data_IF_152571037549
#
_entry.id   IF_152571037549
#
_cell.length_a   1.000
_cell.length_b   1.000
_cell.length_c   1.000
_cell.angle_alpha   90.00
_cell.angle_beta   90.00
_cell.angle_gamma   90.00
#
_symmetry.space_group_name_H-M   'P 1'
#
loop_
_entity.id
_entity.type
_entity.pdbx_description
1 polymer ?
#
# COMPACT_ATOMS: atom_id res chain seq x y z
N UNK A 1 10.53 2.84 -20.27
CA UNK A 1 11.79 3.37 -20.98
C UNK A 1 12.34 1.64 -20.48
N UNK A 2 13.04 1.01 -21.08
CA UNK A 2 13.20 -0.51 -20.74
C UNK A 2 14.74 -0.43 -19.41
N UNK A 3 14.74 -1.46 -19.08
CA UNK A 3 15.50 -0.86 -17.63
C UNK A 3 17.24 -1.52 -18.23
N UNK A 4 17.75 -0.67 -18.46
CA UNK A 4 18.96 -1.08 -18.87
C UNK A 4 20.12 -2.12 -17.98
N UNK A 5 20.25 -3.16 -18.64
CA UNK A 5 21.63 -4.12 -17.89
C UNK A 5 22.82 -3.26 -17.29
N UNK A 6 22.83 -3.55 -16.26
CA UNK A 6 23.67 -3.00 -14.90
C UNK A 6 25.04 -3.34 -15.78
N UNK A 7 25.84 -1.71 -15.73
CA UNK A 7 27.07 -1.71 -16.36
C UNK A 7 28.32 -2.46 -15.27
N UNK A 8 27.96 -3.05 -14.33
CA UNK A 8 28.44 -4.41 -13.67
C UNK A 8 28.81 -5.54 -14.00
N UNK A 9 27.34 -6.09 -14.67
CA UNK A 9 26.68 -6.94 -15.37
C UNK A 9 27.70 -7.58 -16.85
N UNK A 10 27.33 -5.93 -17.71
CA UNK A 10 28.27 -6.41 -18.88
C UNK A 10 29.84 -6.70 -18.84
N UNK A 11 29.95 -5.48 -17.47
CA UNK A 11 32.00 -5.92 -17.92
C UNK A 11 32.15 -7.20 -16.91
N UNK A 12 31.37 -8.09 -16.39
CA UNK A 12 31.59 -9.30 -15.90
C UNK A 12 31.40 -10.40 -17.43
N UNK A 13 30.16 -9.97 -17.82
CA UNK A 13 30.62 -10.96 -19.04
C UNK A 13 31.23 -10.78 -20.23
N UNK A 14 31.95 -9.18 -19.82
CA UNK A 14 33.18 -9.14 -21.06
C UNK A 14 34.68 -10.10 -20.19
N UNK A 15 34.86 -9.89 -19.20
CA UNK A 15 35.75 -10.40 -18.40
C UNK A 15 35.64 -12.14 -18.79
N UNK A 16 34.43 -12.47 -18.52
CA UNK A 16 34.17 -14.20 -18.52
C UNK A 16 34.25 -14.09 -20.44
N UNK A 17 34.33 -13.72 -21.54
CA UNK A 17 34.39 -14.07 -22.98
C UNK A 17 35.81 -13.48 -23.28
N UNK A 18 36.81 -12.73 -21.84
CA UNK A 18 38.24 -13.03 -22.34
C UNK A 18 39.15 -13.90 -22.00
N UNK A 19 38.48 -14.73 -21.11
CA UNK A 19 38.98 -15.70 -20.70
C UNK A 19 38.72 -16.89 -21.36
N UNK A 20 38.14 -16.99 -22.75
CA UNK A 20 38.04 -18.15 -23.37
C UNK A 20 39.86 -17.25 -24.55
N UNK A 21 39.86 -16.49 -24.45
CA UNK A 21 41.21 -15.81 -25.38
C UNK A 21 42.87 -16.50 -24.55
N UNK A 22 42.50 -16.34 -23.47
CA UNK A 22 43.57 -17.00 -22.88
C UNK A 22 44.49 -18.42 -22.59
N UNK A 23 43.41 -19.46 -23.10
CA UNK A 23 44.14 -20.58 -23.25
C UNK A 23 42.82 -21.44 -22.51
N UNK A 24 42.99 -22.90 -22.42
CA UNK A 24 42.67 -23.58 -21.55
C UNK A 24 43.27 -24.28 -20.54
N UNK A 25 44.49 -23.85 -19.90
CA UNK A 25 44.97 -23.94 -18.54
C UNK A 25 43.87 -24.10 -17.40
N UNK A 26 43.73 -25.02 -16.59
CA UNK A 26 43.62 -25.03 -14.92
C UNK A 26 43.33 -24.13 -14.15
N UNK A 27 44.13 -23.07 -14.32
CA UNK A 27 43.96 -21.33 -13.79
C UNK A 27 42.92 -20.20 -14.43
N UNK A 28 43.22 -20.92 -15.77
CA UNK A 28 41.72 -19.94 -16.69
C UNK A 28 40.17 -20.81 -15.86
N UNK A 29 40.11 -22.17 -16.20
CA UNK A 29 38.88 -22.54 -15.45
C UNK A 29 38.50 -21.94 -13.98
N UNK A 30 39.62 -22.14 -13.34
CA UNK A 30 39.01 -21.46 -11.98
C UNK A 30 38.93 -20.04 -11.91
N UNK A 31 39.27 -19.46 -12.54
CA UNK A 31 39.35 -17.67 -12.47
C UNK A 31 37.88 -17.61 -13.58
N UNK A 32 37.28 -18.20 -14.30
CA UNK A 32 36.12 -18.52 -15.12
C UNK A 32 35.00 -18.85 -14.18
N UNK A 33 35.15 -20.10 -13.53
CA UNK A 33 34.22 -20.56 -12.72
C UNK A 33 33.74 -19.49 -10.92
N UNK A 34 34.90 -18.64 -10.83
CA UNK A 34 34.98 -17.52 -9.61
C UNK A 34 34.18 -16.50 -10.36
N UNK A 35 34.42 -15.84 -11.76
CA UNK A 35 33.94 -14.74 -12.36
C UNK A 35 32.49 -15.32 -12.17
N UNK A 36 32.12 -16.33 -12.89
CA UNK A 36 30.64 -16.78 -12.99
C UNK A 36 30.19 -17.06 -11.44
N UNK A 37 30.62 -17.45 -10.66
CA UNK A 37 29.67 -17.24 -9.11
C UNK A 37 29.20 -16.41 -8.60
N UNK A 38 30.55 -15.42 -9.26
CA UNK A 38 30.42 -13.72 -9.18
C UNK A 38 29.09 -13.22 -9.50
N UNK A 39 29.01 -13.41 -10.51
CA UNK A 39 28.14 -12.81 -11.81
C UNK A 39 26.38 -13.31 -10.70
N UNK A 40 26.66 -14.74 -10.99
CA UNK A 40 25.33 -15.48 -10.57
C UNK A 40 24.92 -14.27 -8.75
N UNK A 41 26.04 -14.30 -8.23
CA UNK A 41 25.43 -13.69 -6.45
C UNK A 41 24.97 -12.08 -7.15
N UNK A 42 26.00 -11.68 -7.94
CA UNK A 42 25.09 -9.67 -8.19
C UNK A 42 24.20 -10.23 -8.92
N UNK A 43 23.39 -11.27 -9.46
CA UNK A 43 22.14 -11.26 -10.32
C UNK A 43 21.15 -11.47 -9.05
N UNK A 44 21.45 -12.32 -7.93
CA UNK A 44 21.13 -13.16 -7.12
C UNK A 44 20.30 -11.47 -6.30
N UNK A 45 21.41 -10.73 -6.12
CA UNK A 45 21.30 -9.54 -4.99
C UNK A 45 20.66 -8.74 -5.50
N UNK A 46 20.93 -8.25 -6.94
CA UNK A 46 20.03 -7.27 -7.89
C UNK A 46 18.72 -7.86 -8.08
N UNK A 47 17.99 -9.22 -7.93
CA UNK A 47 17.12 -9.73 -8.43
C UNK A 47 16.35 -9.53 -6.46
N UNK A 48 16.99 -9.78 -5.63
CA UNK A 48 16.51 -9.46 -4.43
C UNK A 48 15.81 -8.09 -4.36
N UNK A 49 17.06 -7.28 -4.65
CA UNK A 49 16.80 -5.78 -4.37
C UNK A 49 15.40 -5.31 -5.37
N UNK A 50 15.14 -5.72 -6.54
CA UNK A 50 14.24 -5.37 -7.37
C UNK A 50 12.68 -6.11 -6.88
N UNK A 51 12.70 -7.20 -5.94
CA UNK A 51 11.88 -7.81 -5.60
C UNK A 51 11.65 -7.22 -4.36
N UNK A 52 12.04 -6.93 -3.36
CA UNK A 52 12.11 -6.24 -2.28
C UNK A 52 11.78 -4.90 -2.44
N UNK A 53 12.08 -3.79 -3.53
CA UNK A 53 11.71 -3.03 -4.14
C UNK A 53 10.09 -3.09 -4.61
N UNK A 54 9.49 -4.22 -5.58
CA UNK A 54 8.58 -4.50 -5.92
C UNK A 54 7.43 -4.57 -4.80
N UNK A 55 8.20 -5.57 -3.93
CA UNK A 55 7.03 -6.03 -2.70
C UNK A 55 7.07 -4.93 -2.08
N UNK A 56 7.67 -3.72 -1.80
CA UNK A 56 7.35 -3.01 -1.09
C UNK A 56 6.81 -1.58 -1.37
N UNK A 57 6.21 -1.35 -2.88
CA UNK A 57 5.50 -0.73 -3.22
C UNK A 57 3.88 -0.85 -2.90
N UNK A 58 3.36 0.21 -1.79
CA UNK A 58 2.24 0.48 -1.46
C UNK A 58 1.01 0.59 -2.52
N UNK A 59 0.15 -0.51 -2.69
CA UNK A 59 -0.71 -0.22 -3.53
C UNK A 59 -1.69 0.13 -3.07
N UNK A 60 -2.24 1.90 -2.76
CA UNK A 60 -2.53 2.51 -2.58
C UNK A 60 -4.48 2.13 -2.95
N UNK A 61 -4.56 1.63 -3.93
CA UNK A 61 -5.87 1.52 -4.91
C UNK A 61 -6.58 0.31 -4.49
N UNK A 62 -5.58 -0.83 -4.44
CA UNK A 62 -5.80 -2.13 -3.72
C UNK A 62 -6.35 -1.96 -2.31
N UNK A 63 -5.63 -0.68 -1.42
CA UNK A 63 -6.09 -0.85 0.18
C UNK A 63 -7.15 0.16 0.53
N UNK A 64 -7.14 1.10 -0.65
CA UNK A 64 -8.80 2.30 -0.67
C UNK A 64 -9.71 1.47 -1.43
N UNK A 65 -9.43 0.71 -2.30
CA UNK A 65 -10.73 -0.23 -2.67
C UNK A 65 -11.40 -1.04 -1.53
N UNK A 66 -10.56 -1.75 -0.92
CA UNK A 66 -10.37 -2.77 0.38
C UNK A 66 -11.68 -1.99 0.97
N UNK A 67 -10.97 -0.41 1.59
CA UNK A 67 -11.78 0.16 2.72
C UNK A 67 -12.50 0.85 2.02
N UNK A 68 -12.93 0.75 1.00
CA UNK A 68 -14.26 1.66 0.21
C UNK A 68 -15.40 0.41 -0.01
N UNK A 69 -15.29 -1.05 0.10
CA UNK A 69 -16.11 -2.01 -0.15
C UNK A 69 -16.64 -2.61 1.27
N UNK A 70 -16.02 -1.90 2.04
CA UNK A 70 -15.98 -2.51 4.09
C UNK A 70 -16.41 -1.33 4.76
N UNK A 71 -17.04 -0.09 4.20
CA UNK A 71 -17.75 0.68 5.22
C UNK A 71 -18.73 0.83 6.02
N UNK A 72 -19.27 -0.62 6.10
CA UNK A 72 -20.47 -1.21 6.58
C UNK A 72 -19.79 -2.00 8.35
N UNK A 73 -18.66 -1.46 8.30
CA UNK A 73 -17.80 -2.53 9.76
C UNK A 73 -16.51 -1.71 10.21
N UNK A 74 -15.79 -1.90 11.15
CA UNK A 74 -14.96 -1.45 11.40
C UNK A 74 -13.75 -2.37 11.21
N UNK A 75 -12.85 -1.73 10.29
CA UNK A 75 -11.61 -2.00 10.12
C UNK A 75 -10.59 -2.01 10.74
N UNK A 76 -9.36 -2.49 11.10
CA UNK A 76 -7.93 -3.07 11.66
C UNK A 76 -6.92 -2.06 11.08
N UNK A 77 -5.99 -1.87 11.73
CA UNK A 77 -4.87 -1.81 11.08
C UNK A 77 -4.34 -2.57 10.72
N UNK A 78 -4.55 -3.72 11.29
CA UNK A 78 -3.66 -5.32 11.24
C UNK A 78 -4.03 -5.83 10.17
N UNK A 79 -5.61 -5.30 9.71
CA UNK A 79 -6.08 -6.00 8.41
C UNK A 79 -5.91 -5.58 6.93
N UNK A 80 -5.59 -4.29 7.10
CA UNK A 80 -5.36 -3.20 6.06
C UNK A 80 -3.58 -3.46 5.48
N UNK A 81 -3.17 -3.75 6.85
CA UNK A 81 -1.83 -3.86 7.02
C UNK A 81 -1.29 -5.29 5.62
N UNK A 82 -2.31 -6.09 6.01
CA UNK A 82 -2.38 -7.81 5.47
C UNK A 82 -2.78 -7.36 4.15
N UNK A 83 -3.61 -6.83 3.72
CA UNK A 83 -3.92 -6.53 2.25
C UNK A 83 -3.10 -5.93 1.58
N UNK A 84 -2.12 -5.13 2.42
CA UNK A 84 -0.67 -4.29 1.82
C UNK A 84 0.91 -5.43 1.52
N UNK A 85 0.25 -6.85 2.25
CA UNK A 85 1.48 -7.23 2.70
C UNK A 85 2.37 -6.85 3.39
N UNK A 86 2.43 -5.56 4.19
CA UNK A 86 2.99 -5.10 4.76
C UNK A 86 3.35 -5.25 6.18
N UNK A 87 4.28 -5.45 7.19
CA UNK A 87 3.81 -4.93 8.54
C UNK A 87 3.14 -3.98 9.38
N UNK A 88 2.12 -3.72 10.23
CA UNK A 88 1.57 -2.94 10.42
C UNK A 88 2.22 -1.82 10.54
N UNK A 89 3.55 -1.73 11.11
CA UNK A 89 4.56 -0.13 10.98
C UNK A 89 4.71 0.10 9.54
N UNK A 90 5.08 -0.58 8.94
CA UNK A 90 5.70 -0.30 7.18
C UNK A 90 4.34 0.35 6.61
N UNK A 91 3.38 -0.40 6.37
CA UNK A 91 1.89 0.26 6.55
C UNK A 91 1.69 1.24 6.60
N UNK A 92 1.75 1.17 7.90
CA UNK A 92 1.09 2.86 8.69
C UNK A 92 1.96 3.68 7.96
N UNK A 93 3.29 4.04 8.42
CA UNK A 93 4.46 5.22 7.76
C UNK A 93 4.21 5.27 6.41
N UNK A 94 4.27 4.17 5.76
CA UNK A 94 4.27 4.45 4.19
C UNK A 94 3.16 4.84 3.39
N UNK A 95 2.24 4.44 4.54
CA UNK A 95 0.44 4.99 3.48
C UNK A 95 0.54 6.82 4.49
N UNK A 96 0.74 7.17 5.35
CA UNK A 96 0.65 8.37 5.72
C UNK A 96 1.76 9.17 5.32
N UNK A 97 2.62 8.54 4.43
CA UNK A 97 3.41 9.40 3.53
C UNK A 97 2.84 9.67 2.16
N UNK A 98 2.63 8.88 1.81
CA UNK A 98 1.80 9.09 0.63
C UNK A 98 0.51 9.66 1.04
N UNK A 99 -0.22 9.35 1.46
CA UNK A 99 -1.81 10.13 1.28
C UNK A 99 -1.63 11.60 1.74
N UNK A 100 -0.77 11.76 3.40
CA UNK A 100 -1.10 12.38 4.34
C UNK A 100 -1.69 12.54 5.32
N UNK A 101 -2.22 11.29 5.69
CA UNK A 101 -2.94 10.35 6.46
C UNK A 101 -2.72 9.08 7.15
N UNK A 102 -3.18 8.93 8.62
CA UNK A 102 -2.90 7.83 9.12
C UNK A 102 -4.27 7.07 8.07
N UNK A 103 -3.55 5.44 8.37
CA UNK A 103 -5.28 4.58 8.15
C UNK A 103 -6.13 5.03 7.99
N UNK A 104 -5.95 4.30 9.33
CA UNK A 104 -7.77 4.41 10.15
C UNK A 104 -8.32 6.03 10.34
N UNK A 105 -7.64 6.94 10.56
CA UNK A 105 -7.88 8.77 10.00
C UNK A 105 -8.70 8.66 8.79
N UNK A 106 -8.16 8.29 7.06
CA UNK A 106 -7.99 8.20 5.90
C UNK A 106 -9.56 7.15 6.18
N UNK A 107 -9.92 5.66 6.37
CA UNK A 107 -10.74 5.45 6.23
C UNK A 107 -12.07 5.96 7.11
N UNK A 108 -11.94 6.39 8.52
CA UNK A 108 -12.77 7.51 9.31
C UNK A 108 -13.56 8.49 8.36
N UNK A 109 -12.17 9.25 7.41
CA UNK A 109 -12.98 10.22 6.94
C UNK A 109 -13.90 9.41 5.50
N UNK A 110 -13.37 8.48 5.24
CA UNK A 110 -14.39 7.83 4.20
C UNK A 110 -15.59 7.07 4.57
N UNK A 111 -16.12 6.72 5.55
CA UNK A 111 -16.60 6.76 6.42
C UNK A 111 -18.18 7.91 6.36
N UNK A 112 -17.30 8.94 6.78
CA UNK A 112 -17.80 10.21 7.27
C UNK A 112 -18.36 10.77 6.07
N UNK A 113 -17.60 10.59 4.87
CA UNK A 113 -18.55 11.19 3.63
C UNK A 113 -19.52 10.22 2.97
N UNK A 114 -19.35 9.43 2.80
CA UNK A 114 -20.71 7.79 3.11
C UNK A 114 -21.73 8.42 3.62
N UNK A 115 -21.57 8.71 4.96
CA UNK A 115 -22.37 9.63 6.23
C UNK A 115 -23.15 10.41 5.56
N UNK A 116 -22.66 11.80 4.92
CA UNK A 116 -22.76 12.54 4.12
C UNK A 116 -24.13 12.18 2.97
N UNK A 117 -23.25 11.34 1.98
CA UNK A 117 -23.71 11.05 0.98
C UNK A 117 -24.99 10.09 1.20
N UNK A 118 -25.61 9.78 2.31
CA UNK A 118 -26.45 9.01 2.53
C UNK A 118 -27.81 9.84 3.12
N UNK A 119 -27.21 10.80 3.89
CA UNK A 119 -27.96 11.96 4.66
C UNK A 119 -28.74 13.06 3.68
N UNK A 120 -27.90 13.23 2.06
CA UNK A 120 -28.28 14.01 1.52
C UNK A 120 -29.57 13.12 0.44
N UNK A 121 -29.09 12.00 0.24
CA UNK A 121 -29.96 11.32 -0.69
C UNK A 121 -31.20 9.92 -0.15
N UNK A 122 -30.95 10.11 1.31
CA UNK A 122 -31.82 9.11 1.81
C UNK A 122 -32.64 9.65 3.06
N UNK A 123 -33.84 9.01 2.80
CA UNK A 123 -34.59 9.45 4.04
C UNK A 123 -34.61 8.72 5.30
N UNK A 124 -33.66 8.29 5.03
CA UNK A 124 -32.55 7.08 6.26
C UNK A 124 -32.79 8.04 7.57
N UNK A 125 -32.98 7.47 8.82
CA UNK A 125 -32.69 7.66 9.92
C UNK A 125 -31.15 7.69 10.39
N UNK A 126 -31.23 8.99 11.83
CA UNK A 126 -29.81 8.71 11.98
C UNK A 126 -29.35 7.63 12.66
N UNK A 127 -29.97 6.82 13.01
CA UNK A 127 -29.73 5.77 13.67
C UNK A 127 -29.42 4.14 12.52
N UNK A 128 -30.57 4.73 11.34
CA UNK A 128 -30.49 3.76 10.20
C UNK A 128 -28.99 3.92 9.62
N UNK A 129 -28.66 5.23 9.18
CA UNK A 129 -27.35 5.22 8.87
C UNK A 129 -26.49 4.80 9.36
N UNK A 130 -26.22 5.41 11.05
CA UNK A 130 -25.16 4.84 11.80
C UNK A 130 -24.98 3.06 11.48
N UNK A 131 -25.96 2.25 11.61
CA UNK A 131 -26.18 1.35 11.72
C UNK A 131 -25.58 0.69 9.82
N UNK A 132 -25.99 1.45 9.32
CA UNK A 132 -25.51 1.01 7.80
C UNK A 132 -23.75 1.55 7.57
N UNK A 133 -23.07 2.36 8.22
CA UNK A 133 -21.92 2.06 8.39
C UNK A 133 -21.25 1.52 9.84
N UNK A 134 -21.94 0.50 9.99
CA UNK A 134 -21.20 -0.72 11.45
C UNK A 134 -21.14 0.53 12.70
N UNK A 135 -21.75 1.33 13.03
CA UNK A 135 -22.29 2.19 14.27
C UNK A 135 -23.07 1.18 15.01
N UNK A 136 -22.95 0.38 16.01
CA UNK A 136 -23.94 -0.27 16.94
C UNK A 136 -24.23 1.10 17.92
N UNK A 137 -24.00 1.91 18.13
CA UNK A 137 -24.46 3.17 18.91
C UNK A 137 -24.51 4.34 17.85
N UNK A 138 -26.05 5.11 17.94
CA UNK A 138 -25.98 6.24 16.97
C UNK A 138 -25.52 7.02 17.60
N UNK A 139 -25.23 7.42 18.94
CA UNK A 139 -25.10 8.09 19.74
C UNK A 139 -23.48 8.72 19.49
N UNK A 140 -22.68 7.35 19.57
CA UNK A 140 -21.08 7.26 19.66
C UNK A 140 -21.36 8.09 18.22
N UNK A 141 -21.61 7.34 16.57
CA UNK A 141 -21.95 8.04 15.87
C UNK A 141 -21.84 9.41 15.97
N UNK A 142 -22.83 10.00 15.89
CA UNK A 142 -23.41 11.48 16.04
C UNK A 142 -22.04 12.22 16.75
N UNK A 143 -21.34 11.66 17.65
CA UNK A 143 -20.47 12.48 18.37
C UNK A 143 -18.85 12.92 17.12
N UNK A 144 -18.60 11.48 17.15
CA UNK A 144 -18.31 11.12 15.93
C UNK A 144 -18.25 11.70 14.57
N UNK A 145 -19.22 11.97 14.41
CA UNK A 145 -19.39 13.11 12.94
C UNK A 145 -19.38 14.09 13.05
N UNK A 146 -19.89 14.63 14.33
CA UNK A 146 -19.71 15.98 15.08
C UNK A 146 -18.29 16.11 14.98
N UNK A 147 -17.51 15.12 15.75
CA UNK A 147 -16.11 15.79 15.80
C UNK A 147 -15.41 16.01 14.47
N UNK A 148 -15.64 15.11 13.48
CA UNK A 148 -15.23 15.42 12.49
C UNK A 148 -15.28 16.22 11.17
N UNK A 149 -16.37 16.41 11.07
CA UNK A 149 -17.58 17.60 10.31
C UNK A 149 -17.69 19.03 10.90
N UNK A 150 -17.64 18.81 12.15
CA UNK A 150 -18.12 20.63 12.80
C UNK A 150 -19.06 20.33 13.39
N UNK A 151 -20.28 19.68 12.91
CA UNK A 151 -21.80 19.44 12.34
C UNK A 151 -22.15 18.13 12.82
N UNK A 152 -23.42 18.20 13.87
CA UNK A 152 -24.38 16.56 14.30
C UNK A 152 -24.98 16.43 13.12
N UNK A 153 -25.43 15.12 12.48
CA UNK A 153 -25.84 14.67 11.26
C UNK A 153 -27.52 15.19 11.37
N UNK A 154 -28.00 15.06 12.24
CA UNK A 154 -29.10 16.16 12.21
C UNK A 154 -28.72 17.46 11.74
N UNK A 155 -27.96 18.25 12.07
CA UNK A 155 -27.73 19.56 11.38
C UNK A 155 -27.42 19.94 10.09
N UNK A 156 -26.64 18.94 9.84
CA UNK A 156 -26.17 18.86 8.88
C UNK A 156 -27.04 18.30 7.61
N UNK A 157 -28.22 17.53 7.41
CA UNK A 157 -29.39 16.99 6.94
C UNK A 157 -30.27 18.65 7.07
N UNK A 158 -30.44 19.37 7.59
CA UNK A 158 -31.17 20.22 7.74
C UNK A 158 -30.48 21.47 7.31
N UNK A 159 -29.32 21.68 6.89
CA UNK A 159 -28.52 22.82 6.35
C UNK A 159 -28.80 22.18 4.84
N UNK A 160 -28.55 21.18 4.27
CA UNK A 160 -28.63 20.64 3.08
C UNK A 160 -29.64 20.74 2.27
N UNK A 161 -30.86 20.68 2.79
CA UNK A 161 -32.49 20.69 2.40
C UNK A 161 -32.85 22.00 2.12
N UNK A 162 -31.79 23.04 2.05
CA UNK A 162 -32.67 24.51 2.38
C UNK A 162 -31.80 24.52 0.73
#
# INVERSE_FOLDING_TARGET
>A
MPSGVSPGLVAGFNQLAAVRESGYGSAAFINAANLLRQLLTQLALESSQQQASQTSALDLALVQGYMQDNLDRNLELEELAAVAHLSKYHFSSRYKTLTGYSPIKHYLHMKMQRACYLLDNSDMSIKAVAAALGYSDPLYFSRLFKKTLGLSPRAYRSSGRQ
#
